data_IF_652617974922
#
_entry.id   IF_652617974922
#
_cell.length_a   1.000
_cell.length_b   1.000
_cell.length_c   1.000
_cell.angle_alpha   90.00
_cell.angle_beta   90.00
_cell.angle_gamma   90.00
#
_symmetry.space_group_name_H-M   'P 1'
#
loop_
_entity.id
_entity.type
_entity.pdbx_description
1 polymer ?
#
# COMPACT_ATOMS: atom_id res chain seq x y z
N UNK A 1 8.23 15.58 7.47
CA UNK A 1 7.28 15.42 6.08
C UNK A 1 7.55 14.93 4.91
N UNK A 2 7.21 13.56 4.71
CA UNK A 2 6.87 13.14 3.18
C UNK A 2 5.61 13.84 2.70
N UNK A 3 5.48 14.62 1.64
CA UNK A 3 4.29 14.67 0.79
C UNK A 3 4.35 13.52 -0.06
N UNK A 4 2.75 13.18 -0.89
CA UNK A 4 2.54 12.08 -1.66
C UNK A 4 3.08 12.47 -2.84
N UNK A 5 3.66 13.41 -3.13
CA UNK A 5 3.98 14.23 -4.34
C UNK A 5 5.39 13.47 -4.40
N UNK A 6 6.33 13.36 -3.72
CA UNK A 6 7.40 12.98 -3.75
C UNK A 6 7.97 11.17 -4.20
N UNK A 7 6.73 10.76 -4.49
CA UNK A 7 6.87 9.25 -5.10
C UNK A 7 7.13 9.27 -6.38
N UNK A 8 6.12 10.47 -6.96
CA UNK A 8 5.99 10.80 -8.88
C UNK A 8 6.94 10.66 -9.34
N UNK A 9 8.08 11.63 -8.68
CA UNK A 9 9.05 12.56 -9.74
C UNK A 9 10.64 11.97 -9.51
N UNK A 10 11.02 11.45 -10.38
CA UNK A 10 12.61 10.66 -10.79
C UNK A 10 12.47 9.32 -11.52
N UNK A 11 12.16 9.38 -12.78
CA UNK A 11 12.20 8.30 -13.86
C UNK A 11 12.99 8.76 -15.27
N UNK A 12 14.28 9.55 -15.19
CA UNK A 12 14.69 9.88 -16.63
C UNK A 12 16.25 9.14 -16.57
N UNK A 13 16.82 7.82 -16.39
CA UNK A 13 17.47 7.40 -16.41
C UNK A 13 17.88 5.52 -15.74
N UNK A 14 17.09 5.17 -16.92
CA UNK A 14 16.68 3.16 -17.03
C UNK A 14 16.85 3.39 -18.50
N UNK A 15 17.91 2.53 -18.52
CA UNK A 15 18.16 1.53 -19.52
C UNK A 15 17.43 1.09 -20.35
N UNK A 16 16.60 1.05 -21.47
CA UNK A 16 15.71 0.54 -22.34
C UNK A 16 15.51 -0.84 -22.68
N UNK A 17 15.44 -1.65 -21.79
CA UNK A 17 14.92 -3.07 -21.58
C UNK A 17 14.44 -3.83 -20.47
N UNK A 18 14.34 -3.02 -19.45
CA UNK A 18 13.40 -4.02 -18.04
C UNK A 18 12.35 -3.15 -17.48
N UNK A 19 11.33 -3.66 -18.25
CA UNK A 19 9.88 -3.20 -17.85
C UNK A 19 10.10 -2.81 -15.67
N UNK A 20 9.52 -2.05 -15.64
CA UNK A 20 9.10 -2.35 -14.03
C UNK A 20 7.89 -2.09 -13.39
N UNK A 21 7.84 -3.01 -12.49
CA UNK A 21 6.38 -3.73 -12.06
C UNK A 21 6.28 -3.25 -10.50
N UNK A 22 4.83 -3.44 -10.01
CA UNK A 22 5.21 -3.44 -8.70
C UNK A 22 4.92 -4.56 -8.10
N UNK A 23 6.07 -5.31 -7.29
CA UNK A 23 5.99 -6.41 -6.68
C UNK A 23 6.06 -6.33 -4.81
N UNK A 24 4.93 -7.48 -4.64
CA UNK A 24 4.44 -7.69 -3.46
C UNK A 24 5.54 -8.44 -2.87
N UNK A 25 6.65 -8.23 -1.65
CA UNK A 25 7.61 -8.96 -1.38
C UNK A 25 7.48 -9.32 0.28
N UNK A 26 7.74 -10.22 0.26
CA UNK A 26 8.22 -10.55 2.11
C UNK A 26 9.35 -10.13 2.74
N UNK A 27 9.38 -9.87 3.43
CA UNK A 27 10.98 -9.32 4.08
C UNK A 27 10.77 -10.26 5.18
N UNK A 28 11.96 -11.05 5.98
CA UNK A 28 11.81 -11.78 7.13
C UNK A 28 12.46 -11.15 8.54
N UNK A 29 12.32 -11.49 9.51
CA UNK A 29 12.76 -10.94 10.75
C UNK A 29 12.65 -9.68 10.89
N UNK A 30 11.32 -9.30 10.48
CA UNK A 30 11.04 -7.94 9.98
C UNK A 30 12.25 -6.46 9.99
N UNK A 31 12.66 -6.70 8.88
CA UNK A 31 13.69 -5.93 8.10
C UNK A 31 13.50 -5.42 7.28
N UNK A 32 11.76 -5.01 7.19
CA UNK A 32 11.22 -4.28 5.94
C UNK A 32 11.43 -2.37 5.86
N UNK A 33 11.49 -1.61 7.00
CA UNK A 33 12.27 -0.64 7.45
C UNK A 33 13.42 -0.70 7.09
N UNK A 34 14.81 -1.40 7.03
CA UNK A 34 15.58 -1.56 6.40
C UNK A 34 15.83 -1.51 4.58
N UNK A 35 15.61 -2.65 4.40
CA UNK A 35 15.14 -2.79 2.79
C UNK A 35 14.33 -1.62 2.58
N UNK A 36 13.71 -0.78 3.25
CA UNK A 36 12.91 0.39 2.58
C UNK A 36 14.29 1.97 2.87
N UNK A 37 14.73 1.72 3.99
CA UNK A 37 15.53 2.52 3.87
C UNK A 37 16.78 1.97 2.58
N UNK A 38 16.86 1.26 2.24
CA UNK A 38 17.79 0.78 1.23
C UNK A 38 17.73 1.41 0.26
N UNK A 39 15.89 0.99 0.07
CA UNK A 39 15.43 1.52 -1.59
C UNK A 39 15.31 2.78 -1.55
N UNK A 40 15.04 3.77 -0.51
CA UNK A 40 15.33 5.24 -0.98
C UNK A 40 16.72 5.61 -1.16
N UNK A 41 17.80 5.30 -0.64
CA UNK A 41 19.02 5.41 -0.50
C UNK A 41 19.34 5.57 -2.23
N UNK A 42 18.46 4.35 -2.84
CA UNK A 42 18.89 4.04 -4.23
C UNK A 42 17.63 4.58 -5.52
N UNK A 43 17.37 5.73 -4.58
CA UNK A 43 16.12 5.58 -5.59
C UNK A 43 15.25 4.86 -6.45
N UNK A 44 14.53 3.62 -5.85
CA UNK A 44 13.85 2.59 -5.79
C UNK A 44 12.60 2.70 -5.08
N UNK A 45 11.77 3.10 -6.58
CA UNK A 45 10.28 3.34 -5.61
C UNK A 45 9.88 2.16 -4.92
N UNK A 46 9.25 2.29 -3.45
CA UNK A 46 8.81 1.36 -2.46
C UNK A 46 7.31 2.21 -1.59
N UNK A 47 7.25 0.94 -1.44
CA UNK A 47 5.69 1.40 -0.06
C UNK A 47 5.52 0.56 0.87
N UNK A 48 5.54 0.67 2.08
CA UNK A 48 4.88 -0.06 3.42
C UNK A 48 4.12 1.02 3.91
N UNK A 49 2.66 0.14 4.01
CA UNK A 49 1.68 0.55 4.79
C UNK A 49 1.95 0.59 6.31
N UNK A 50 1.85 1.93 6.65
CA UNK A 50 2.27 2.43 8.01
C UNK A 50 0.86 3.43 8.85
N UNK A 51 0.95 2.90 10.13
CA UNK A 51 -0.38 3.21 10.97
C UNK A 51 0.64 3.50 12.32
N UNK A 52 0.10 5.14 13.22
CA UNK A 52 0.10 5.19 14.42
C UNK A 52 -0.17 4.08 15.77
N UNK A 53 1.21 3.81 16.13
CA UNK A 53 0.69 2.70 17.81
C UNK A 53 0.95 3.31 18.39
N UNK A 54 0.42 3.72 19.57
CA UNK A 54 0.55 3.54 21.05
C UNK A 54 2.05 2.68 21.17
N UNK A 55 2.93 3.05 22.17
CA UNK A 55 3.62 1.70 22.54
C UNK A 55 4.44 2.64 23.82
N UNK A 56 4.66 1.77 25.02
CA UNK A 56 5.06 1.72 26.02
C UNK A 56 6.47 1.90 25.82
N UNK A 57 7.11 2.53 26.13
CA UNK A 57 8.67 2.59 26.71
C UNK A 57 8.77 3.40 27.54
N UNK A 58 10.03 2.24 28.65
CA UNK A 58 10.10 2.41 29.82
C UNK A 58 9.34 3.45 30.68
N UNK A 59 8.15 3.09 30.88
CA UNK A 59 6.90 3.72 31.28
C UNK A 59 6.64 5.11 30.44
N UNK A 60 6.67 5.01 29.79
CA UNK A 60 6.32 6.34 28.94
C UNK A 60 5.59 6.14 27.74
N UNK A 61 4.69 6.37 27.37
CA UNK A 61 3.44 6.31 26.27
C UNK A 61 4.24 7.17 25.33
N UNK A 62 4.13 6.61 24.15
CA UNK A 62 5.01 7.31 22.22
C UNK A 62 3.68 6.99 21.68
N UNK A 63 3.58 7.34 20.80
CA UNK A 63 3.59 7.50 19.34
C UNK A 63 4.50 7.32 18.33
N UNK A 64 4.40 5.65 17.72
CA UNK A 64 5.11 5.74 16.41
C UNK A 64 4.64 4.86 15.36
N UNK A 65 5.35 5.39 14.35
CA UNK A 65 4.64 4.77 13.19
C UNK A 65 5.39 3.21 13.15
N UNK A 66 4.36 2.49 12.43
CA UNK A 66 4.55 1.34 12.52
C UNK A 66 4.09 0.10 11.25
N UNK A 67 4.82 -0.57 10.41
CA UNK A 67 3.75 -1.18 9.35
C UNK A 67 2.84 -1.98 10.59
N UNK A 68 1.67 -1.97 8.96
CA UNK A 68 0.56 -2.23 9.56
C UNK A 68 0.62 -3.58 9.28
N UNK A 69 0.90 -4.28 8.39
CA UNK A 69 1.51 -5.54 8.19
C UNK A 69 2.85 -6.11 7.95
N UNK A 70 3.35 -6.81 8.72
CA UNK A 70 5.06 -6.93 9.03
C UNK A 70 5.45 -8.32 8.04
N UNK A 71 6.53 -7.72 7.75
CA UNK A 71 6.98 -7.92 6.77
C UNK A 71 6.81 -7.94 5.28
N UNK A 72 5.98 -7.11 5.22
CA UNK A 72 5.39 -6.72 3.78
C UNK A 72 6.28 -4.54 3.35
N UNK A 73 6.76 -5.25 2.26
CA UNK A 73 6.91 -4.05 1.44
C UNK A 73 6.57 -4.06 0.08
N UNK A 74 6.00 -3.01 -0.49
CA UNK A 74 5.85 -2.88 -2.01
C UNK A 74 7.14 -2.46 -2.96
N UNK A 75 7.68 -3.10 -4.00
CA UNK A 75 8.47 -2.21 -4.78
C UNK A 75 8.26 -2.15 -6.17
N UNK A 76 8.26 -1.02 -6.86
CA UNK A 76 8.41 -0.91 -8.42
C UNK A 76 9.98 -0.59 -8.64
N UNK A 77 9.90 -1.66 -9.32
CA UNK A 77 11.29 -2.17 -10.17
C UNK A 77 11.23 -3.45 -11.02
N UNK A 78 12.66 -4.17 -11.56
CA UNK A 78 12.40 -4.69 -12.47
C UNK A 78 13.08 -6.35 -11.88
N UNK A 79 13.07 -7.04 -12.48
CA UNK A 79 13.28 -8.31 -11.45
C UNK A 79 14.63 -8.56 -11.76
N UNK A 80 15.33 -8.21 -12.15
CA UNK A 80 16.66 -8.15 -11.97
C UNK A 80 17.23 -7.16 -10.82
N UNK A 81 17.17 -6.40 -10.59
CA UNK A 81 16.76 -5.34 -9.37
C UNK A 81 16.19 -6.12 -7.88
N UNK A 82 15.27 -6.75 -7.76
CA UNK A 82 14.88 -7.14 -7.07
C UNK A 82 15.74 -8.98 -6.91
N UNK A 83 15.96 -9.04 -8.10
CA UNK A 83 17.47 -10.31 -7.64
C UNK A 83 18.64 -9.67 -6.94
N UNK A 84 18.99 -8.52 -7.61
CA UNK A 84 20.29 -8.27 -6.50
C UNK A 84 19.73 -8.00 -5.27
N UNK A 85 18.77 -7.62 -4.72
CA UNK A 85 17.68 -7.24 -3.49
C UNK A 85 17.69 -8.45 -2.36
N UNK A 86 17.67 -9.32 -3.30
CA UNK A 86 17.88 -10.80 -2.64
C UNK A 86 18.96 -11.52 -2.35
N UNK A 87 19.86 -10.79 -3.05
CA UNK A 87 21.36 -11.04 -2.67
C UNK A 87 21.88 -10.55 -1.37
N UNK A 88 21.31 -8.99 -1.14
CA UNK A 88 21.98 -8.40 0.15
C UNK A 88 20.88 -8.67 1.52
N UNK A 89 19.21 -8.73 1.05
CA UNK A 89 18.55 -8.93 2.31
C UNK A 89 17.63 -9.91 2.27
N UNK A 90 17.42 -10.83 3.43
CA UNK A 90 16.40 -11.97 3.19
C UNK A 90 14.85 -11.57 2.63
N UNK A 91 14.73 -11.47 1.34
CA UNK A 91 13.66 -10.78 0.46
C UNK A 91 13.17 -11.93 -0.39
N UNK A 92 11.71 -12.70 -0.49
CA UNK A 92 11.06 -13.37 -1.37
C UNK A 92 9.99 -12.60 -1.70
N UNK A 93 9.62 -13.05 -3.27
CA UNK A 93 8.31 -13.11 -3.86
C UNK A 93 7.18 -13.48 -2.92
N UNK A 94 5.89 -12.99 -2.92
CA UNK A 94 5.13 -13.23 -2.35
C UNK A 94 3.86 -13.61 -3.72
N UNK A 95 3.71 -15.21 -3.57
CA UNK A 95 3.38 -15.93 -4.58
C UNK A 95 1.50 -16.18 -4.75
N UNK A 96 1.25 -15.52 -6.23
CA UNK A 96 -0.08 -15.77 -6.41
C UNK A 96 -0.59 -17.54 -6.31
N UNK A 97 -1.51 -17.96 -5.16
CA UNK A 97 -1.76 -18.86 -4.64
C UNK A 97 -2.47 -19.75 -6.18
N UNK A 98 -3.05 -19.76 -7.07
CA UNK A 98 -3.83 -19.75 -8.21
C UNK A 98 -2.59 -20.46 -9.14
N UNK A 99 -1.75 -19.30 -9.82
CA UNK A 99 -0.76 -19.45 -10.65
C UNK A 99 0.69 -19.70 -10.47
N UNK A 100 1.09 -19.65 -8.61
CA UNK A 100 2.51 -20.18 -8.51
C UNK A 100 3.19 -18.59 -9.32
N UNK A 101 2.71 -17.56 -10.03
CA UNK A 101 3.77 -16.72 -10.11
C UNK A 101 4.22 -15.79 -8.77
N UNK A 102 4.55 -14.58 -9.25
CA UNK A 102 5.05 -13.31 -8.38
C UNK A 102 3.81 -12.82 -8.43
N UNK A 103 3.40 -11.96 -6.99
CA UNK A 103 2.03 -11.26 -7.06
C UNK A 103 2.65 -9.59 -7.71
N UNK A 104 2.31 -9.48 -8.91
CA UNK A 104 2.43 -7.87 -9.45
C UNK A 104 1.33 -7.55 -9.08
N UNK A 105 1.60 -6.29 -8.78
CA UNK A 105 0.24 -5.37 -8.26
C UNK A 105 -0.32 -4.42 -9.42
N UNK A 106 -1.57 -3.84 -9.82
CA UNK A 106 -1.67 -3.04 -11.09
C UNK A 106 -1.22 -1.42 -10.78
N UNK A 107 -0.63 -0.87 -11.69
CA UNK A 107 -0.29 0.40 -11.01
C UNK A 107 -1.11 1.16 -10.87
N UNK A 108 -2.30 1.19 -10.90
CA UNK A 108 -3.81 2.18 -10.62
C UNK A 108 -3.95 1.59 -9.24
N UNK A 109 -4.23 0.41 -9.19
CA UNK A 109 -4.66 -0.66 -8.12
C UNK A 109 -3.65 0.24 -7.12
N UNK A 110 -2.24 0.60 -7.21
CA UNK A 110 -1.23 0.17 -6.09
C UNK A 110 -1.39 2.48 -5.66
N UNK A 111 -0.98 3.35 -6.79
CA UNK A 111 -1.41 4.36 -6.65
C UNK A 111 -2.90 4.62 -5.48
N UNK A 112 -3.69 4.50 -6.27
CA UNK A 112 -5.13 4.41 -5.19
C UNK A 112 -4.91 3.92 -3.70
N UNK A 113 -4.43 2.87 -3.34
CA UNK A 113 -3.93 2.23 -2.71
C UNK A 113 -2.83 3.46 -1.56
N UNK A 114 -2.01 3.93 -2.19
CA UNK A 114 -1.04 4.54 -1.27
C UNK A 114 -1.38 6.09 -1.46
N UNK A 115 -2.30 6.41 -2.26
CA UNK A 115 -3.39 7.69 -2.20
C UNK A 115 -4.17 7.85 -0.49
N UNK A 116 -4.88 6.50 -0.14
CA UNK A 116 -4.81 6.24 1.17
C UNK A 116 -4.30 5.57 2.00
N UNK A 117 -3.62 5.02 2.03
CA UNK A 117 -2.64 4.38 3.32
C UNK A 117 -1.83 5.05 3.69
N UNK A 118 -1.31 5.60 2.52
CA UNK A 118 -0.31 7.13 2.67
C UNK A 118 -0.14 8.06 3.57
N UNK A 119 -1.89 8.51 3.71
CA UNK A 119 -2.30 9.53 4.58
C UNK A 119 -2.64 9.09 5.90
N UNK A 120 -1.12 9.29 6.55
CA UNK A 120 -1.79 9.03 8.12
C UNK A 120 -2.31 9.92 9.17
N UNK A 121 -2.45 11.27 8.72
CA UNK A 121 -3.15 11.98 9.94
C UNK A 121 -4.86 12.00 9.27
N UNK A 122 -5.20 11.01 8.10
CA UNK A 122 -6.97 11.03 8.21
C UNK A 122 -7.02 9.73 9.08
N UNK A 123 -8.37 9.16 9.44
CA UNK A 123 -8.79 8.79 10.22
C UNK A 123 -9.22 7.47 8.91
N UNK A 124 -8.14 6.86 8.15
CA UNK A 124 -8.21 5.72 7.13
C UNK A 124 -8.36 4.12 8.71
N UNK A 125 -8.96 3.21 7.84
CA UNK A 125 -8.95 2.39 8.75
C UNK A 125 -8.39 0.98 7.55
N UNK A 126 -7.48 0.55 8.59
CA UNK A 126 -7.19 -0.52 7.88
C UNK A 126 -7.84 -1.96 8.12
N UNK A 127 -8.03 -2.91 7.49
CA UNK A 127 -9.18 -3.85 7.47
C UNK A 127 -8.30 -5.25 7.36
N UNK A 128 -8.91 -6.17 8.12
CA UNK A 128 -8.30 -7.82 7.95
C UNK A 128 -9.30 -8.03 6.78
N UNK A 129 -8.35 -9.24 6.06
CA UNK A 129 -8.83 -9.94 4.66
C UNK A 129 -10.66 -10.19 4.95
N UNK A 130 -10.71 -10.87 5.98
CA UNK A 130 -11.67 -11.36 6.62
C UNK A 130 -13.11 -10.53 6.93
N UNK A 131 -12.58 -9.13 7.09
CA UNK A 131 -13.65 -7.92 7.50
C UNK A 131 -14.13 -8.31 6.43
N UNK A 132 -14.23 -8.47 5.07
CA UNK A 132 -15.08 -7.92 3.86
C UNK A 132 -15.43 -9.09 3.04
N UNK A 133 -15.16 -10.13 3.75
CA UNK A 133 -15.14 -11.78 2.79
C UNK A 133 -16.78 -11.75 2.19
N UNK A 134 -17.64 -11.02 3.14
CA UNK A 134 -19.36 -10.99 2.76
C UNK A 134 -20.05 -9.69 2.71
N UNK A 135 -19.38 -9.20 2.44
CA UNK A 135 -19.56 -7.63 2.13
C UNK A 135 -19.29 -7.10 0.39
N UNK A 136 -20.83 -7.30 -0.13
CA UNK A 136 -20.98 -6.53 -1.63
C UNK A 136 -21.47 -5.10 -1.71
N UNK A 137 -20.14 -4.94 -2.43
CA UNK A 137 -20.20 -2.94 -2.33
C UNK A 137 -20.41 -2.49 -3.40
N UNK A 138 -20.66 -1.43 -4.16
CA UNK A 138 -20.44 -0.69 -5.52
C UNK A 138 -19.05 -0.39 -5.76
N UNK A 139 -18.92 -0.57 -7.12
CA UNK A 139 -17.38 -0.06 -7.80
C UNK A 139 -17.87 1.81 -7.69
N UNK A 140 -16.85 2.62 -7.07
CA UNK A 140 -16.96 3.62 -6.85
C UNK A 140 -15.74 4.74 -7.15
N UNK A 141 -15.57 5.93 -7.97
CA UNK A 141 -14.83 6.81 -8.07
C UNK A 141 -14.27 7.93 -7.06
N UNK A 142 -13.69 8.31 -6.16
CA UNK A 142 -14.17 9.52 -5.45
C UNK A 142 -14.08 10.75 -6.24
N UNK A 143 -14.98 11.39 -6.32
CA UNK A 143 -14.73 12.66 -7.66
C UNK A 143 -13.87 13.86 -6.70
N UNK A 144 -13.63 14.19 -5.61
CA UNK A 144 -13.10 15.27 -5.06
C UNK A 144 -12.75 15.05 -3.57
N UNK A 145 -12.29 16.31 -3.05
CA UNK A 145 -10.99 15.84 -1.57
C UNK A 145 -9.85 15.37 -1.49
N UNK A 146 -9.33 14.93 -0.44
CA UNK A 146 -8.02 14.58 -0.92
C UNK A 146 -7.87 13.13 -1.59
N UNK A 147 -8.73 12.03 -1.38
CA UNK A 147 -8.55 10.90 -2.44
C UNK A 147 -9.31 11.18 -3.71
N UNK A 148 -9.73 12.56 -4.14
CA UNK A 148 -9.92 12.70 -5.45
C UNK A 148 -9.36 11.30 -6.44
N UNK A 149 -10.39 11.11 -7.23
CA UNK A 149 -9.53 9.78 -8.19
C UNK A 149 -9.48 8.60 -7.97
N UNK A 150 -9.32 8.04 -6.71
CA UNK A 150 -9.44 6.94 -5.71
C UNK A 150 -10.53 6.29 -6.39
N UNK A 151 -10.28 4.75 -6.57
CA UNK A 151 -11.15 3.98 -7.00
C UNK A 151 -11.02 2.93 -6.06
N UNK A 152 -12.37 2.46 -5.45
CA UNK A 152 -12.59 1.00 -4.79
C UNK A 152 -13.75 0.84 -4.45
N UNK A 153 -14.35 0.38 -3.50
CA UNK A 153 -15.49 -0.53 -3.03
C UNK A 153 -16.12 -0.01 -1.96
N UNK A 154 -17.42 0.83 -2.38
CA UNK A 154 -18.15 1.64 -1.53
C UNK A 154 -19.24 0.72 -0.28
N UNK A 155 -18.39 0.24 1.16
CA UNK A 155 -18.94 -0.75 1.85
C UNK A 155 -18.92 -0.07 3.23
N UNK A 156 -20.13 -0.75 4.01
CA UNK A 156 -20.12 -0.35 5.11
C UNK A 156 -19.39 -0.51 6.53
N UNK A 157 -18.43 0.21 6.89
CA UNK A 157 -17.31 -0.43 8.22
C UNK A 157 -17.58 -0.13 9.35
N UNK A 158 -17.57 -0.07 10.38
CA UNK A 158 -17.96 0.58 11.57
C UNK A 158 -18.90 1.19 11.45
N UNK A 159 -20.00 1.05 11.31
CA UNK A 159 -21.29 1.66 11.04
C UNK A 159 -21.17 3.02 9.79
N UNK A 160 -20.14 2.91 8.84
CA UNK A 160 -20.33 4.41 7.97
C UNK A 160 -20.12 3.74 6.57
N UNK A 161 -20.24 4.38 5.91
CA UNK A 161 -20.23 4.23 4.29
C UNK A 161 -18.53 4.62 4.28
N UNK A 162 -17.83 4.12 3.77
CA UNK A 162 -16.14 4.42 3.18
C UNK A 162 -15.95 3.64 2.18
N UNK A 163 -14.80 4.25 0.97
CA UNK A 163 -14.13 3.22 -0.13
C UNK A 163 -13.16 2.55 0.42
N UNK A 164 -13.18 1.34 0.29
CA UNK A 164 -12.31 0.33 0.50
C UNK A 164 -11.43 0.22 -1.12
N UNK A 165 -10.25 0.74 -0.33
CA UNK A 165 -8.97 0.31 -1.80
C UNK A 165 -8.28 -1.29 -1.08
N UNK A 166 -8.02 -1.93 -1.89
CA UNK A 166 -7.45 -3.17 -1.73
C UNK A 166 -6.61 -3.74 -2.66
N UNK A 167 -5.83 -4.61 -1.97
CA UNK A 167 -4.80 -5.22 -3.01
C UNK A 167 -4.90 -6.79 -2.40
N UNK A 168 -5.48 -7.34 -3.58
CA UNK A 168 -5.93 -8.59 -3.24
C UNK A 168 -5.32 -10.03 -2.41
N UNK A 169 -6.37 -10.37 -1.53
CA UNK A 169 -5.17 -11.68 -0.75
C UNK A 169 -4.27 -10.28 0.42
N UNK A 170 -3.81 -9.50 0.16
CA UNK A 170 -2.74 -8.55 1.15
C UNK A 170 -3.35 -7.73 1.95
N UNK A 171 -3.87 -6.80 1.53
CA UNK A 171 -4.35 -5.33 2.72
C UNK A 171 -4.88 -4.76 1.67
N UNK A 172 -5.69 -4.41 2.86
CA UNK A 172 -7.01 -3.40 2.99
C UNK A 172 -7.24 -2.02 3.52
N UNK A 173 -7.48 -1.15 2.63
CA UNK A 173 -7.34 0.19 3.28
C UNK A 173 -9.22 0.69 3.32
N UNK A 174 -9.52 1.34 4.13
CA UNK A 174 -10.73 2.21 4.67
C UNK A 174 -10.47 3.84 4.71
N UNK A 175 -11.09 4.59 3.77
CA UNK A 175 -10.99 6.17 3.54
C UNK A 175 -12.20 6.38 5.18
N UNK A 176 -11.84 7.27 5.63
CA UNK A 176 -12.68 8.38 6.40
C UNK A 176 -14.23 8.27 5.42
N UNK A 177 -15.08 8.80 6.30
CA UNK A 177 -16.52 8.90 5.74
C UNK A 177 -16.60 9.76 4.35
N UNK A 178 -16.90 9.36 3.44
CA UNK A 178 -16.67 10.54 2.14
C UNK A 178 -18.43 10.04 1.65
N UNK A 179 -19.18 11.66 1.77
CA UNK A 179 -20.13 12.06 1.24
C UNK A 179 -20.82 11.20 -0.20
N UNK A 180 -21.82 10.56 -0.19
CA UNK A 180 -22.60 10.08 -1.02
C UNK A 180 -22.54 11.07 -2.67
N UNK A 181 -22.51 12.16 -2.62
CA UNK A 181 -22.46 13.27 -3.41
C UNK A 181 -20.80 13.40 -4.17
N UNK A 182 -20.02 12.74 -3.45
CA UNK A 182 -18.36 12.86 -3.62
C UNK A 182 -17.86 11.94 -4.40
N UNK A 183 -19.68 10.81 -4.52
CA UNK A 183 -18.94 9.79 -5.39
C UNK A 183 -19.49 9.20 -6.75
N UNK A 184 -19.18 8.98 -7.71
CA UNK A 184 -19.30 8.38 -9.05
C UNK A 184 -18.98 6.93 -9.16
N UNK A 185 -20.24 6.88 -9.42
CA UNK A 185 -20.84 5.01 -8.93
C UNK A 185 -20.16 4.54 -10.73
N UNK A 186 -19.33 3.57 -10.62
CA UNK A 186 -18.63 2.75 -12.03
C UNK A 186 -19.36 1.44 -12.17
N UNK A 187 -20.00 1.32 -13.36
CA UNK A 187 -20.47 0.16 -13.78
C UNK A 187 -19.44 -1.74 -13.85
#
# INVERSE_FOLDING_TARGET
MVSPENVLIRNENMKASDTSYWYALRVTYSREMMVKKHCDANNIINFIPLEYRMCERNGVIIKKLQPVIRNLIFVKTSMSCINELKRKYPIRYIMNRGTGDPVIVPEKQMLDFIAVAGNYDQQVVFLAPCELRTKTGSRVRIRDGIFKGVEGVLVRVRNNKRVVVQIEGLVMVATHYIHPSLLEYLE
#
